data_IF_155463659016
#
_entry.id   IF_155463659016
#
_cell.length_a   1.000
_cell.length_b   1.000
_cell.length_c   1.000
_cell.angle_alpha   90.00
_cell.angle_beta   90.00
_cell.angle_gamma   90.00
#
_symmetry.space_group_name_H-M   'P 1'
#
loop_
_entity.id
_entity.type
_entity.pdbx_description
1 polymer ?
#
# COMPACT_ATOMS: atom_id res chain seq x y z
N UNK A 1 -2.14 -2.47 12.46
CA UNK A 1 -0.95 -3.46 13.62
C UNK A 1 -1.76 -4.79 14.11
N UNK A 2 -0.83 -6.19 14.12
CA UNK A 2 -0.66 -7.38 13.79
C UNK A 2 -0.99 -8.00 12.90
N UNK A 3 -0.62 -7.63 12.15
CA UNK A 3 -1.07 -8.50 10.48
C UNK A 3 0.02 -9.25 10.16
N UNK A 4 0.56 -9.73 8.91
CA UNK A 4 1.92 -10.43 8.22
C UNK A 4 1.68 -9.10 6.76
N UNK A 5 3.19 -8.76 7.10
CA UNK A 5 3.64 -7.26 6.42
C UNK A 5 4.85 -8.21 5.56
N UNK A 6 4.35 -7.60 4.29
CA UNK A 6 5.39 -8.14 3.25
C UNK A 6 5.92 -6.51 2.84
N UNK A 7 6.99 -6.41 2.50
CA UNK A 7 8.06 -5.68 1.95
C UNK A 7 8.80 -6.04 0.95
N UNK A 8 9.51 -4.58 0.22
CA UNK A 8 10.11 -4.62 -0.83
C UNK A 8 11.43 -3.70 -0.79
N UNK A 9 11.64 -3.37 0.87
CA UNK A 9 12.73 -2.61 0.90
C UNK A 9 14.57 -3.05 0.69
N UNK A 10 14.37 -4.27 0.42
CA UNK A 10 15.49 -4.96 0.26
C UNK A 10 15.27 -6.17 -0.75
N UNK A 11 14.30 -6.18 -1.30
CA UNK A 11 13.76 -7.57 -2.64
C UNK A 11 15.02 -8.04 -2.95
N UNK A 12 15.87 -7.29 -3.76
CA UNK A 12 16.83 -8.28 -4.57
C UNK A 12 17.77 -8.91 -3.48
N UNK A 13 18.13 -8.80 -2.15
CA UNK A 13 18.80 -9.60 -1.31
C UNK A 13 18.22 -10.33 -0.61
N UNK A 14 16.93 -10.17 0.10
CA UNK A 14 16.36 -10.65 1.37
C UNK A 14 14.55 -10.39 0.98
N UNK A 15 14.08 -11.48 1.02
CA UNK A 15 12.51 -11.81 1.12
C UNK A 15 11.97 -11.44 3.09
N UNK A 16 11.85 -10.12 3.11
CA UNK A 16 11.79 -9.22 4.19
C UNK A 16 9.49 -9.69 4.64
N UNK A 17 9.01 -10.96 5.38
CA UNK A 17 7.94 -10.99 5.55
C UNK A 17 8.30 -10.80 7.58
N UNK A 18 6.97 -9.53 7.83
CA UNK A 18 7.20 -9.54 9.20
C UNK A 18 5.34 -10.03 9.87
N UNK A 19 5.90 -11.31 10.44
CA UNK A 19 4.77 -11.25 11.37
C UNK A 19 4.54 -10.45 12.51
N UNK A 20 3.18 -10.28 12.80
CA UNK A 20 2.82 -9.54 13.93
C UNK A 20 3.26 -8.20 13.91
N UNK A 21 3.27 -7.88 12.51
CA UNK A 21 4.01 -6.16 11.89
C UNK A 21 2.98 -5.15 12.57
N UNK A 22 3.73 -4.05 12.25
CA UNK A 22 2.87 -2.69 12.71
C UNK A 22 4.01 -1.72 11.12
N UNK A 23 2.79 -0.76 10.42
CA UNK A 23 3.13 0.07 9.55
C UNK A 23 2.79 1.41 10.15
N UNK A 24 3.81 2.52 10.40
CA UNK A 24 3.15 4.11 11.04
C UNK A 24 3.00 4.77 9.90
N UNK A 25 2.15 5.19 9.88
CA UNK A 25 1.79 6.43 8.46
C UNK A 25 1.60 7.26 8.81
N UNK A 26 2.30 8.78 8.12
CA UNK A 26 2.02 10.20 8.89
C UNK A 26 1.67 11.14 7.35
N UNK A 27 0.84 11.08 6.99
CA UNK A 27 0.05 11.91 6.21
C UNK A 27 0.29 11.63 4.88
N UNK A 28 0.88 11.07 4.03
CA UNK A 28 0.69 10.13 2.96
C UNK A 28 2.59 9.69 3.06
N UNK A 29 3.06 9.20 3.68
CA UNK A 29 4.21 8.49 3.65
C UNK A 29 4.50 7.40 5.58
N UNK A 30 4.51 6.24 4.46
CA UNK A 30 5.19 5.34 5.47
C UNK A 30 6.66 5.96 6.20
N UNK A 31 6.55 6.07 7.91
CA UNK A 31 7.41 6.76 8.37
C UNK A 31 8.21 5.82 9.03
N UNK A 32 7.49 4.08 9.54
CA UNK A 32 8.09 3.19 10.00
C UNK A 32 7.42 1.83 9.73
N UNK A 33 8.28 0.79 9.93
CA UNK A 33 7.57 -0.54 9.34
C UNK A 33 8.65 -1.52 10.26
N UNK A 34 7.60 -2.26 11.10
CA UNK A 34 8.86 -3.42 12.03
C UNK A 34 7.75 -4.01 12.78
N UNK A 35 8.33 -5.15 13.56
CA UNK A 35 7.31 -5.60 14.48
C UNK A 35 6.62 -4.60 15.47
N UNK A 36 5.70 -5.35 16.14
CA UNK A 36 4.65 -4.75 17.39
C UNK A 36 5.61 -4.90 18.28
N UNK A 37 5.60 -4.13 19.01
CA UNK A 37 6.52 -3.50 20.53
C UNK A 37 8.06 -3.00 19.75
N UNK A 38 8.28 -3.04 18.62
CA UNK A 38 9.49 -2.37 18.31
C UNK A 38 9.18 -0.90 17.77
N UNK A 39 8.09 -0.28 17.87
CA UNK A 39 7.63 0.79 17.06
C UNK A 39 7.34 1.49 17.86
N UNK A 40 7.57 2.97 18.03
CA UNK A 40 7.23 3.66 19.35
C UNK A 40 5.92 4.50 18.30
N UNK A 41 4.43 4.07 18.53
CA UNK A 41 3.33 4.92 18.38
C UNK A 41 2.77 5.87 19.03
N UNK A 42 2.67 7.23 18.39
CA UNK A 42 1.70 7.86 19.28
C UNK A 42 0.55 7.57 19.91
N UNK A 43 0.08 7.87 20.78
CA UNK A 43 -1.18 7.39 21.73
C UNK A 43 -2.82 8.07 20.74
N UNK A 44 -1.85 8.87 19.60
CA UNK A 44 -3.20 9.77 19.06
C UNK A 44 -3.19 9.13 18.14
N UNK A 45 -2.66 8.46 17.26
CA UNK A 45 -2.58 7.53 16.07
C UNK A 45 -3.74 6.64 15.89
N UNK A 46 -4.73 6.96 14.67
CA UNK A 46 -5.00 5.86 14.11
C UNK A 46 -4.62 4.68 14.39
N UNK A 47 -5.81 3.67 15.02
CA UNK A 47 -5.07 2.53 14.80
C UNK A 47 -5.83 1.48 14.07
N UNK A 48 -5.68 0.87 13.30
CA UNK A 48 -6.37 0.08 12.64
C UNK A 48 -5.56 -1.36 12.51
N UNK A 49 -6.34 -2.76 13.31
CA UNK A 49 -6.25 -3.96 13.38
C UNK A 49 -5.98 -4.61 11.93
N UNK A 50 -5.04 -5.20 11.65
CA UNK A 50 -4.96 -6.32 10.39
C UNK A 50 -4.80 -7.56 10.66
N UNK A 51 -4.51 -8.19 12.28
CA UNK A 51 -4.77 -9.66 12.32
C UNK A 51 -5.34 -10.35 11.56
N UNK A 52 -4.34 -11.23 11.29
CA UNK A 52 -5.04 -12.49 10.26
C UNK A 52 -4.80 -11.98 8.81
N UNK A 53 -4.36 -10.81 8.42
CA UNK A 53 -4.50 -10.32 7.28
C UNK A 53 -2.90 -10.33 6.45
N UNK A 54 -2.67 -9.93 5.43
CA UNK A 54 -1.53 -9.87 4.87
C UNK A 54 -2.06 -8.53 4.16
N UNK A 55 -1.08 -7.43 4.37
CA UNK A 55 -0.61 -6.12 3.59
C UNK A 55 0.72 -6.54 2.61
N UNK A 56 0.48 -5.93 1.70
CA UNK A 56 1.37 -5.74 0.69
C UNK A 56 1.70 -4.51 -0.17
N UNK A 57 2.84 -4.00 -0.68
CA UNK A 57 2.75 -2.75 -1.19
C UNK A 57 1.37 -3.15 -2.50
N UNK A 58 1.14 -1.24 -2.51
CA UNK A 58 0.37 -1.35 -3.59
C UNK A 58 0.64 -2.02 -5.22
N UNK A 59 0.04 -2.40 -6.07
CA UNK A 59 0.58 -2.78 -7.08
C UNK A 59 0.83 -1.67 -8.16
N UNK A 60 1.43 -1.73 -9.05
CA UNK A 60 2.08 -1.21 -10.32
C UNK A 60 1.87 -2.32 -11.69
N UNK A 61 1.07 -1.43 -11.98
CA UNK A 61 0.32 -2.08 -13.73
C UNK A 61 1.66 -1.06 -14.50
N UNK A 62 2.62 -1.38 -14.71
CA UNK A 62 3.72 -0.89 -15.86
C UNK A 62 3.27 -0.92 -17.54
N UNK A 63 2.02 -1.75 -17.70
CA UNK A 63 1.41 -1.57 -19.55
C UNK A 63 -0.02 -2.35 -19.35
N UNK A 64 -0.50 -0.62 -19.21
CA UNK A 64 -2.11 -0.53 -19.05
C UNK A 64 -2.20 -0.26 -20.57
N UNK A 65 -3.86 -0.31 -21.19
CA UNK A 65 -3.97 -0.12 -22.41
C UNK A 65 -5.76 0.04 -21.64
N UNK A 66 -6.22 1.70 -21.98
CA UNK A 66 -7.62 1.89 -21.90
C UNK A 66 -7.82 3.68 -22.32
N UNK A 67 -9.19 3.43 -22.34
CA UNK A 67 -9.75 4.75 -22.16
C UNK A 67 -9.50 5.69 -21.01
N UNK A 68 -8.14 5.91 -21.00
CA UNK A 68 -8.12 6.98 -19.77
C UNK A 68 -8.41 8.77 -19.82
N UNK A 69 -8.51 8.68 -20.90
CA UNK A 69 -8.57 10.36 -21.07
C UNK A 69 -9.00 10.70 -23.01
N UNK A 70 -9.42 11.52 -23.17
CA UNK A 70 -9.52 12.07 -24.75
C UNK A 70 -9.14 13.71 -24.83
N UNK A 71 -8.31 13.98 -25.55
CA UNK A 71 -7.92 15.41 -25.98
C UNK A 71 -7.35 15.68 -24.35
N UNK A 72 -6.17 15.02 -24.21
CA UNK A 72 -5.35 15.25 -22.65
C UNK A 72 -5.99 15.56 -21.24
N UNK A 73 -7.67 15.25 -21.78
CA UNK A 73 -8.64 15.19 -20.78
C UNK A 73 -9.05 14.21 -19.89
N UNK A 74 -8.17 13.87 -18.98
CA UNK A 74 -8.69 12.86 -18.17
C UNK A 74 -10.18 13.41 -17.30
N UNK A 75 -11.17 12.20 -17.18
CA UNK A 75 -12.58 12.74 -16.45
C UNK A 75 -12.13 12.71 -15.11
N UNK A 76 -12.64 13.59 -14.19
CA UNK A 76 -12.44 13.43 -12.50
C UNK A 76 -12.99 11.84 -12.41
N UNK A 77 -13.90 11.31 -12.79
CA UNK A 77 -14.64 9.96 -12.51
C UNK A 77 -14.20 8.99 -13.30
N UNK A 78 -13.48 8.40 -13.77
CA UNK A 78 -12.82 7.60 -14.49
C UNK A 78 -12.98 5.82 -13.57
N UNK A 79 -13.79 5.01 -14.74
CA UNK A 79 -14.62 4.02 -14.25
C UNK A 79 -13.43 3.08 -13.89
N UNK A 80 -12.37 2.85 -15.14
CA UNK A 80 -11.24 2.15 -15.27
C UNK A 80 -10.03 2.03 -14.32
N UNK A 81 -9.66 3.48 -13.63
CA UNK A 81 -9.31 3.74 -12.76
C UNK A 81 -9.98 3.55 -11.46
N UNK A 82 -10.99 3.67 -11.27
CA UNK A 82 -11.51 2.95 -9.85
C UNK A 82 -11.61 1.21 -10.15
N UNK A 83 -11.69 0.88 -11.51
CA UNK A 83 -11.82 -0.62 -11.23
C UNK A 83 -10.58 -1.07 -10.88
N UNK A 84 -9.15 -0.82 -11.44
CA UNK A 84 -8.16 -1.03 -11.14
C UNK A 84 -8.06 -1.08 -9.67
N UNK A 85 -8.13 0.64 -8.95
CA UNK A 85 -8.31 0.58 -7.46
C UNK A 85 -8.79 -0.68 -6.69
N UNK A 86 -9.64 -0.72 -6.70
CA UNK A 86 -10.52 -1.97 -6.41
C UNK A 86 -9.83 -3.39 -6.02
N UNK A 87 -9.25 -3.51 -7.47
CA UNK A 87 -8.10 -4.63 -7.63
C UNK A 87 -6.85 -4.68 -6.56
N UNK A 88 -6.34 -3.49 -6.26
CA UNK A 88 -5.02 -3.20 -5.60
C UNK A 88 -4.04 -2.20 -6.00
N UNK A 89 -4.33 -2.12 -7.64
CA UNK A 89 -3.81 -1.49 -8.80
C UNK A 89 -3.79 0.20 -8.18
N UNK A 90 -2.45 0.79 -7.91
CA UNK A 90 -2.33 1.98 -7.10
C UNK A 90 -1.46 3.18 -8.25
N UNK A 91 -1.00 2.45 -8.96
CA UNK A 91 0.23 3.25 -9.73
C UNK A 91 0.19 2.43 -11.54
N UNK A 92 -0.38 2.83 -12.02
CA UNK A 92 -0.05 2.55 -13.59
C UNK A 92 0.69 3.95 -14.60
N UNK A 93 1.63 3.02 -15.47
CA UNK A 93 2.00 3.91 -16.99
C UNK A 93 1.20 5.16 -17.39
#
# INVERSE_FOLDING_TARGET
VGGKVVTMRNAENEQEIIDNGVILIKENRIVAVGKQGELDAPSTAKVMDISGKTVIPGLIDAHAHGSYGSYNLQPQQNWNQYSNLSFGVTTIH
#
